data_IF_660051083740
#
_entry.id   IF_660051083740
#
_cell.length_a   1.000
_cell.length_b   1.000
_cell.length_c   1.000
_cell.angle_alpha   90.00
_cell.angle_beta   90.00
_cell.angle_gamma   90.00
#
_symmetry.space_group_name_H-M   'P 1'
#
loop_
_entity.id
_entity.type
_entity.pdbx_description
1 polymer ?
#
# COMPACT_ATOMS: atom_id res chain seq x y z
N UNK A 1 0.80 3.61 20.84
CA UNK A 1 1.40 2.25 20.32
C UNK A 1 1.11 1.80 18.92
N UNK A 2 2.05 1.24 18.24
CA UNK A 2 2.13 0.86 17.07
C UNK A 2 2.22 -0.71 16.79
N UNK A 3 1.72 -1.40 16.12
CA UNK A 3 2.04 -3.12 16.33
C UNK A 3 1.32 -3.37 14.64
N UNK A 4 2.72 -4.05 14.31
CA UNK A 4 2.32 -4.46 12.45
C UNK A 4 1.63 -6.15 12.67
N UNK A 5 0.99 -6.21 11.64
CA UNK A 5 0.25 -7.24 11.62
C UNK A 5 0.71 -7.67 9.69
N UNK A 6 1.55 -8.87 9.67
CA UNK A 6 1.90 -9.31 8.83
C UNK A 6 1.56 -10.98 9.04
N UNK A 7 2.27 -11.86 7.86
CA UNK A 7 1.28 -12.89 7.73
C UNK A 7 1.51 -13.48 6.10
N UNK A 8 1.57 -14.70 6.08
CA UNK A 8 1.23 -14.86 4.22
C UNK A 8 -0.43 -14.42 3.94
N UNK A 9 -0.14 -15.32 2.27
CA UNK A 9 -1.57 -15.39 1.61
C UNK A 9 -2.24 -16.03 1.90
N UNK A 10 -3.75 -15.34 2.39
CA UNK A 10 -5.12 -16.54 3.02
C UNK A 10 -5.00 -16.93 4.47
N UNK A 11 -3.61 -15.80 5.21
CA UNK A 11 -3.90 -16.53 6.80
C UNK A 11 -4.27 -15.34 7.51
N UNK A 12 -5.80 -14.85 7.07
CA UNK A 12 -6.50 -14.46 7.92
C UNK A 12 -5.96 -12.65 8.40
N UNK A 13 -5.12 -11.85 7.96
CA UNK A 13 -4.55 -10.83 8.68
C UNK A 13 -5.43 -9.90 8.56
N UNK A 14 -6.34 -9.69 7.08
CA UNK A 14 -7.62 -8.41 7.15
C UNK A 14 -8.46 -8.72 7.96
N UNK A 15 -8.93 -9.76 8.33
CA UNK A 15 -9.91 -10.44 9.40
C UNK A 15 -9.45 -10.03 10.63
N UNK A 16 -8.07 -10.95 10.58
CA UNK A 16 -7.76 -10.33 12.20
C UNK A 16 -7.68 -8.27 12.70
N UNK A 17 -7.16 -8.01 11.52
CA UNK A 17 -7.23 -6.14 11.44
C UNK A 17 -8.38 -6.12 11.90
N UNK A 18 -9.62 -6.07 10.83
CA UNK A 18 -10.56 -5.90 11.48
C UNK A 18 -11.35 -5.82 13.05
N UNK A 19 -11.13 -7.78 13.78
CA UNK A 19 -11.52 -7.46 14.48
C UNK A 19 -10.58 -6.36 15.90
N UNK A 20 -9.59 -6.17 15.55
CA UNK A 20 -8.97 -5.11 16.37
C UNK A 20 -9.69 -3.73 16.03
N UNK A 21 -10.20 -3.49 14.45
CA UNK A 21 -11.14 -2.10 14.33
C UNK A 21 -12.11 -1.84 14.93
N UNK A 22 -12.50 -2.63 14.86
CA UNK A 22 -13.90 -3.14 15.79
C UNK A 22 -13.80 -3.21 17.10
N UNK A 23 -13.22 -3.26 17.90
CA UNK A 23 -12.48 -2.98 19.13
C UNK A 23 -11.76 -1.84 19.53
N UNK A 24 -11.88 -0.48 18.76
CA UNK A 24 -10.92 0.87 18.91
C UNK A 24 -9.88 1.05 18.42
N UNK A 25 -9.48 0.15 18.09
CA UNK A 25 -7.69 0.20 17.16
C UNK A 25 -8.24 1.04 15.90
N UNK A 26 -7.15 1.36 15.67
CA UNK A 26 -7.51 3.04 14.29
C UNK A 26 -6.47 1.63 12.90
N UNK A 27 -7.19 1.85 12.46
CA UNK A 27 -6.84 0.87 11.29
C UNK A 27 -5.82 1.59 10.09
N UNK A 28 -4.63 1.07 9.99
CA UNK A 28 -4.00 1.37 8.53
C UNK A 28 -3.26 0.55 7.91
N UNK A 29 -4.13 0.52 6.46
CA UNK A 29 -4.10 -0.43 5.91
C UNK A 29 -2.80 0.22 5.22
N UNK A 30 -1.69 -0.63 4.83
CA UNK A 30 -0.11 -0.47 3.76
C UNK A 30 -0.47 -0.25 2.13
N UNK A 31 -1.86 -1.04 1.82
CA UNK A 31 -1.62 -1.21 0.49
C UNK A 31 -2.74 -0.33 0.13
N UNK A 32 -3.53 0.37 0.83
CA UNK A 32 -4.06 1.46 0.12
C UNK A 32 -3.35 2.52 0.66
N UNK A 33 -2.49 2.62 0.88
CA UNK A 33 -1.74 3.83 1.49
C UNK A 33 -0.69 3.84 0.26
N UNK A 34 -0.14 2.58 -0.27
CA UNK A 34 0.91 2.45 -1.31
C UNK A 34 0.42 2.65 -2.69
N UNK A 35 -1.41 2.31 -2.38
CA UNK A 35 -1.80 2.81 -4.05
C UNK A 35 -2.54 4.17 -3.89
N UNK A 36 -2.51 5.00 -2.88
CA UNK A 36 -2.49 6.60 -2.95
C UNK A 36 -1.29 7.18 -3.35
N UNK A 37 -0.03 6.48 -2.87
CA UNK A 37 0.88 7.41 -3.00
C UNK A 37 1.62 6.87 -4.33
N UNK A 38 0.93 6.35 -5.48
CA UNK A 38 1.47 5.44 -6.51
C UNK A 38 1.54 6.77 -7.77
N UNK A 39 -0.15 7.55 -7.75
CA UNK A 39 -0.10 8.47 -8.72
C UNK A 39 0.83 9.83 -7.92
N UNK A 40 1.50 10.09 -7.16
CA UNK A 40 2.59 10.80 -6.25
C UNK A 40 3.54 10.99 -7.59
N UNK A 41 3.19 12.88 -8.09
CA UNK A 41 4.39 13.18 -9.32
C UNK A 41 5.81 12.61 -9.29
N UNK A 42 5.93 13.17 -7.78
CA UNK A 42 7.51 12.50 -6.89
C UNK A 42 7.69 11.09 -7.03
N UNK A 43 6.67 10.25 -6.43
CA UNK A 43 6.82 9.01 -6.44
C UNK A 43 7.11 8.57 -8.11
N UNK A 44 6.20 8.73 -9.08
CA UNK A 44 6.24 8.52 -10.35
C UNK A 44 7.62 8.69 -10.93
N UNK A 45 8.31 9.62 -10.76
CA UNK A 45 9.70 10.01 -11.17
C UNK A 45 10.38 9.52 -10.38
N UNK A 46 10.57 8.96 -8.99
CA UNK A 46 11.32 8.09 -8.44
C UNK A 46 12.19 6.62 -8.96
N UNK A 47 10.24 6.17 -9.42
CA UNK A 47 10.33 5.15 -10.19
C UNK A 47 10.68 5.11 -11.15
N UNK A 48 10.25 6.01 -12.12
CA UNK A 48 11.32 6.61 -13.77
C UNK A 48 12.77 6.19 -13.45
N UNK A 49 13.35 7.11 -12.53
CA UNK A 49 15.05 6.83 -12.12
C UNK A 49 15.06 5.29 -12.19
N UNK A 50 14.53 4.96 -10.77
CA UNK A 50 14.69 3.52 -10.60
C UNK A 50 14.83 2.36 -11.55
N UNK A 51 13.38 2.35 -12.19
CA UNK A 51 13.04 1.44 -13.40
C UNK A 51 13.11 1.54 -14.63
N UNK A 52 13.20 2.82 -15.07
CA UNK A 52 13.05 2.95 -16.72
C UNK A 52 11.48 3.67 -16.51
N UNK A 53 11.07 4.18 -18.01
CA UNK A 53 10.37 4.98 -18.28
C UNK A 53 9.07 3.58 -18.72
N UNK A 54 9.43 2.85 -19.33
CA UNK A 54 8.61 1.59 -20.11
C UNK A 54 7.37 0.83 -18.91
N UNK A 55 8.02 1.45 -17.46
CA UNK A 55 6.59 1.17 -16.37
C UNK A 55 5.55 1.63 -16.44
N UNK A 56 5.50 3.02 -17.25
CA UNK A 56 4.07 3.61 -16.77
C UNK A 56 3.50 3.18 -18.31
N UNK A 57 1.42 3.03 -18.27
CA UNK A 57 1.04 3.17 -19.49
C UNK A 57 1.11 4.26 -20.03
N UNK A 58 0.47 4.16 -21.32
CA UNK A 58 0.22 5.08 -22.30
C UNK A 58 0.03 7.15 -21.86
N UNK A 59 -0.72 6.62 -20.83
CA UNK A 59 -1.27 7.88 -19.86
C UNK A 59 -0.16 8.21 -18.56
N UNK A 60 0.82 7.28 -18.79
CA UNK A 60 1.87 8.22 -17.74
C UNK A 60 1.69 7.55 -16.23
N UNK A 61 0.36 6.66 -15.67
CA UNK A 61 -0.12 5.81 -14.95
C UNK A 61 0.91 4.47 -14.92
N UNK A 62 0.62 3.88 -13.49
CA UNK A 62 1.41 2.90 -13.08
C UNK A 62 0.84 1.50 -13.03
#
# INVERSE_FOLDING_TARGET
MLVGITGGIGSGKSAFSGLLVDRGALGVDADLVAREVADDPAVIQQLKEAFGEDLLDNEGKL
#
